data_IF_495411050736
#
_entry.id   IF_495411050736
#
_cell.length_a   1.000
_cell.length_b   1.000
_cell.length_c   1.000
_cell.angle_alpha   90.00
_cell.angle_beta   90.00
_cell.angle_gamma   90.00
#
_symmetry.space_group_name_H-M   'P 1'
#
loop_
_entity.id
_entity.type
_entity.pdbx_description
1 polymer ?
#
# COMPACT_ATOMS: atom_id res chain seq x y z
N UNK A 1 1.26 7.60 31.42
CA UNK A 1 1.96 6.50 30.07
C UNK A 1 0.81 5.64 30.31
N UNK A 2 0.68 5.39 29.03
CA UNK A 2 -0.24 4.24 28.51
C UNK A 2 1.03 2.89 28.44
N UNK A 3 0.34 1.88 29.25
CA UNK A 3 1.37 0.58 29.10
C UNK A 3 1.32 -0.38 28.34
N UNK A 4 1.98 -0.19 27.13
CA UNK A 4 2.42 -1.19 26.07
C UNK A 4 2.17 -2.53 26.26
N UNK A 5 0.66 -2.81 25.54
CA UNK A 5 0.79 -4.27 25.86
C UNK A 5 2.00 -5.11 24.97
N UNK A 6 1.84 -6.24 25.91
CA UNK A 6 2.89 -6.82 25.58
C UNK A 6 2.65 -8.01 24.73
N UNK A 7 3.06 -9.99 24.09
CA UNK A 7 3.30 -10.72 23.94
C UNK A 7 2.72 -12.04 25.18
N UNK A 8 3.34 -11.31 26.24
CA UNK A 8 3.30 -12.06 27.47
C UNK A 8 1.75 -11.52 28.08
N UNK A 9 1.72 -10.29 28.09
CA UNK A 9 0.36 -9.48 28.83
C UNK A 9 -1.11 -10.80 28.21
N UNK A 10 -0.69 -10.98 26.89
CA UNK A 10 -1.58 -11.54 26.12
C UNK A 10 -1.72 -13.29 26.55
N UNK A 11 -0.33 -13.63 26.51
CA UNK A 11 -0.61 -14.99 27.09
C UNK A 11 -1.01 -15.29 28.49
N UNK A 12 -0.70 -14.32 29.38
CA UNK A 12 -1.31 -14.62 30.76
C UNK A 12 -2.81 -14.40 30.79
N UNK A 13 -3.58 -13.43 29.91
CA UNK A 13 -4.89 -13.14 30.10
C UNK A 13 -5.52 -14.23 29.09
N UNK A 14 -5.06 -15.51 28.19
CA UNK A 14 -5.77 -16.14 27.80
C UNK A 14 -5.12 -17.82 28.36
N UNK A 15 -4.44 -17.59 29.89
CA UNK A 15 -3.92 -19.18 29.71
C UNK A 15 -2.80 -19.67 29.19
N UNK A 16 -2.17 -19.25 28.52
CA UNK A 16 -1.89 -19.67 27.52
C UNK A 16 0.00 -19.23 27.53
N UNK A 17 0.55 -19.78 26.51
CA UNK A 17 2.32 -20.10 26.92
C UNK A 17 2.61 -18.50 25.78
N UNK A 18 3.65 -17.88 26.43
CA UNK A 18 4.37 -16.75 25.37
C UNK A 18 4.59 -17.32 24.08
N UNK A 19 4.72 -18.79 23.40
CA UNK A 19 5.27 -18.85 22.44
C UNK A 19 4.24 -19.46 21.45
N UNK A 20 2.86 -19.62 22.06
CA UNK A 20 1.68 -20.00 21.23
C UNK A 20 0.89 -19.15 20.97
N UNK A 21 1.16 -17.81 21.54
CA UNK A 21 0.54 -16.55 21.21
C UNK A 21 1.86 -16.10 20.66
N UNK A 22 3.17 -15.67 20.73
CA UNK A 22 3.81 -15.05 19.77
C UNK A 22 3.76 -16.31 18.37
N UNK A 23 3.30 -17.44 18.39
CA UNK A 23 3.16 -18.40 16.99
C UNK A 23 1.83 -18.01 15.81
N UNK A 24 0.57 -17.82 16.89
CA UNK A 24 -0.47 -16.95 16.43
C UNK A 24 -0.62 -15.74 15.69
N UNK A 25 0.04 -14.77 16.90
CA UNK A 25 0.36 -13.72 16.64
C UNK A 25 1.06 -13.19 14.49
N UNK A 26 2.04 -14.25 14.42
CA UNK A 26 2.95 -14.34 13.37
C UNK A 26 2.77 -15.14 12.44
N UNK A 27 1.75 -15.79 12.75
CA UNK A 27 0.77 -16.70 11.68
C UNK A 27 1.94 -18.06 11.59
N UNK A 28 3.00 -18.31 12.77
CA UNK A 28 3.21 -19.96 12.45
C UNK A 28 3.24 -20.73 12.98
N UNK A 29 3.61 -22.29 12.30
CA UNK A 29 3.26 -23.44 13.18
C UNK A 29 1.53 -23.46 12.62
N UNK A 30 1.37 -25.06 13.05
CA UNK A 30 0.32 -25.75 13.35
C UNK A 30 -0.55 -25.10 14.83
N UNK A 31 -1.19 -24.54 14.80
CA UNK A 31 -2.08 -24.33 15.71
C UNK A 31 -4.13 -24.66 15.12
N UNK A 32 -4.59 -24.81 16.05
CA UNK A 32 -5.81 -25.07 15.98
C UNK A 32 -6.96 -23.79 15.51
N UNK A 33 -7.40 -23.35 14.59
CA UNK A 33 -8.08 -22.55 14.15
C UNK A 33 -8.78 -21.27 15.19
N UNK A 34 -9.89 -22.14 15.76
CA UNK A 34 -10.49 -21.74 17.48
C UNK A 34 -9.48 -21.10 18.08
N UNK A 35 -8.23 -21.30 18.35
CA UNK A 35 -6.89 -20.96 19.35
C UNK A 35 -6.52 -20.03 19.15
N UNK A 36 -6.13 -20.11 17.66
CA UNK A 36 -5.95 -18.46 16.98
C UNK A 36 -6.69 -17.69 17.26
N UNK A 37 -7.61 -17.71 16.57
CA UNK A 37 -8.91 -16.14 16.41
C UNK A 37 -9.33 -15.99 18.08
N UNK A 38 -9.08 -16.89 18.38
CA UNK A 38 -9.27 -16.03 20.23
C UNK A 38 -8.36 -15.80 21.04
N UNK A 39 -6.61 -16.04 20.37
CA UNK A 39 -5.43 -14.81 20.65
C UNK A 39 -6.29 -13.79 19.99
N UNK A 40 -6.32 -13.58 18.65
CA UNK A 40 -6.34 -12.14 17.50
C UNK A 40 -7.31 -11.47 18.66
N UNK A 41 -8.55 -12.05 18.67
CA UNK A 41 -9.44 -11.48 19.33
C UNK A 41 -9.04 -10.77 20.68
N UNK A 42 -8.24 -11.19 21.37
CA UNK A 42 -7.77 -10.60 22.69
C UNK A 42 -6.68 -9.95 22.42
N UNK A 43 -5.70 -10.07 21.58
CA UNK A 43 -4.65 -9.28 21.28
C UNK A 43 -5.64 -7.40 20.82
N UNK A 44 -6.54 -7.99 20.05
CA UNK A 44 -7.33 -6.76 19.48
C UNK A 44 -8.06 -5.94 20.71
N UNK A 45 -8.87 -6.48 21.40
CA UNK A 45 -9.17 -6.04 23.13
C UNK A 45 -8.53 -5.28 23.99
N UNK A 46 -7.32 -5.97 23.84
CA UNK A 46 -6.29 -5.24 24.91
C UNK A 46 -5.38 -3.75 24.30
N UNK A 47 -5.73 -3.96 22.64
CA UNK A 47 -4.97 -2.88 22.14
C UNK A 47 -3.73 -3.17 21.67
N UNK A 48 -3.15 -4.74 21.52
CA UNK A 48 -1.61 -4.73 20.85
C UNK A 48 -1.32 -4.36 19.15
N UNK A 49 -0.92 -3.18 19.40
CA UNK A 49 -0.68 -2.26 18.15
C UNK A 49 0.17 -3.62 17.14
N UNK A 50 0.21 -4.28 16.94
CA UNK A 50 1.34 -5.11 15.84
C UNK A 50 0.48 -6.48 15.46
N UNK A 51 -0.88 -6.45 15.67
CA UNK A 51 -1.88 -7.29 15.15
C UNK A 51 -2.04 -6.70 13.84
N UNK A 52 -1.17 -7.38 12.89
CA UNK A 52 -2.24 -7.45 11.07
C UNK A 52 -3.07 -8.43 11.30
N UNK A 53 -3.83 -7.71 11.49
CA UNK A 53 -5.55 -8.69 10.70
C UNK A 53 -5.06 -9.30 9.14
N UNK A 54 -4.26 -10.61 9.52
CA UNK A 54 -4.97 -11.04 8.39
C UNK A 54 -5.86 -12.00 8.54
N UNK A 55 -6.64 -11.61 8.47
CA UNK A 55 -7.84 -12.76 8.42
C UNK A 55 -7.85 -13.92 6.99
N UNK A 56 -7.55 -14.84 7.04
CA UNK A 56 -6.92 -15.97 6.14
C UNK A 56 -8.24 -15.76 6.15
N UNK A 57 -8.89 -15.68 4.79
CA UNK A 57 -10.43 -16.53 4.42
C UNK A 57 -10.75 -17.43 4.44
N UNK A 58 -11.77 -18.19 4.70
CA UNK A 58 -11.89 -19.24 5.40
C UNK A 58 -11.58 -20.05 4.29
N UNK A 59 -11.61 -21.18 3.70
CA UNK A 59 -11.21 -21.97 2.57
C UNK A 59 -12.93 -22.37 2.00
N UNK A 60 -13.97 -21.76 2.34
CA UNK A 60 -15.39 -21.51 2.37
C UNK A 60 -15.18 -20.74 0.54
N UNK A 61 -15.61 -21.25 -0.29
CA UNK A 61 -16.40 -20.36 -1.71
C UNK A 61 -15.31 -20.37 -2.40
N UNK A 62 -15.04 -21.47 -3.34
CA UNK A 62 -13.95 -20.62 -4.63
C UNK A 62 -15.10 -19.97 -5.84
N UNK A 63 -15.00 -18.66 -5.06
CA UNK A 63 -15.64 -17.36 -5.89
C UNK A 63 -14.95 -17.40 -6.86
N UNK A 64 -15.62 -16.91 -7.95
CA UNK A 64 -14.70 -16.06 -9.48
C UNK A 64 -13.52 -15.42 -8.91
N UNK A 65 -12.73 -15.47 -9.66
CA UNK A 65 -10.97 -15.20 -9.51
C UNK A 65 -11.28 -13.40 -9.85
N UNK A 66 -11.51 -12.06 -8.89
CA UNK A 66 -11.33 -11.03 -10.02
C UNK A 66 -10.24 -10.50 -9.89
N UNK A 67 -10.30 -9.70 -10.95
CA UNK A 67 -9.45 -8.88 -11.43
C UNK A 67 -8.70 -7.53 -10.96
N UNK A 68 -7.33 -7.42 -10.40
CA UNK A 68 -6.89 -5.93 -9.88
C UNK A 68 -6.62 -5.50 -10.75
N UNK A 69 -6.40 -4.39 -11.79
CA UNK A 69 -5.41 -3.60 -12.47
C UNK A 69 -4.72 -2.85 -12.09
N UNK A 70 -3.38 -3.02 -12.31
CA UNK A 70 -2.46 -2.06 -12.13
C UNK A 70 -2.08 -1.44 -13.07
N UNK A 71 -2.15 -0.19 -13.10
CA UNK A 71 -1.65 1.16 -14.44
C UNK A 71 -0.42 1.99 -13.73
N UNK A 72 0.67 1.15 -14.83
CA UNK A 72 1.32 2.35 -14.82
C UNK A 72 2.07 2.89 -15.58
N UNK A 73 2.85 4.08 -15.85
CA UNK A 73 3.51 4.38 -16.87
C UNK A 73 5.09 3.89 -16.65
N UNK A 74 5.42 3.64 -15.75
CA UNK A 74 7.02 3.43 -15.36
C UNK A 74 6.65 2.07 -14.77
N UNK A 75 7.35 0.99 -15.72
CA UNK A 75 7.51 -0.75 -14.68
C UNK A 75 8.53 -0.65 -13.52
N UNK A 76 8.40 -0.87 -12.39
CA UNK A 76 9.15 -0.47 -11.01
C UNK A 76 9.70 -1.74 -11.74
N UNK A 77 10.96 -1.61 -12.37
CA UNK A 77 12.15 -2.78 -12.95
C UNK A 77 13.62 -2.09 -12.67
N UNK A 78 14.27 -2.84 -11.70
CA UNK A 78 15.14 -2.12 -11.20
C UNK A 78 15.49 -1.65 -10.11
N UNK A 79 14.40 -1.71 -9.44
CA UNK A 79 14.32 -1.47 -7.96
C UNK A 79 13.68 -2.73 -7.38
N UNK A 80 14.81 -3.08 -6.34
CA UNK A 80 14.51 -4.06 -5.22
C UNK A 80 13.82 -3.35 -4.54
N UNK A 81 13.07 -2.54 -3.81
CA UNK A 81 11.46 -2.28 -3.30
C UNK A 81 10.35 -2.71 -3.96
N UNK A 82 10.70 -2.04 -5.54
CA UNK A 82 9.70 -2.28 -6.24
C UNK A 82 9.27 -3.53 -6.37
N UNK A 83 9.67 -4.15 -6.59
CA UNK A 83 9.97 -5.75 -7.02
C UNK A 83 9.19 -6.42 -5.71
N UNK A 84 10.01 -6.28 -4.76
CA UNK A 84 9.89 -6.78 -3.53
C UNK A 84 8.20 -6.31 -3.33
N UNK A 85 7.81 -5.54 -3.44
CA UNK A 85 6.45 -4.62 -3.17
C UNK A 85 5.84 -5.26 -3.45
N UNK A 86 5.77 -5.40 -4.85
CA UNK A 86 4.82 -6.14 -5.87
C UNK A 86 4.84 -7.76 -5.92
N UNK A 87 5.70 -7.94 -5.68
CA UNK A 87 5.57 -9.90 -5.06
C UNK A 87 4.50 -10.30 -3.79
N UNK A 88 5.28 -8.91 -3.23
CA UNK A 88 4.55 -9.65 -1.50
C UNK A 88 3.08 -9.03 -1.75
N UNK A 89 2.75 -8.27 -2.67
CA UNK A 89 1.48 -7.60 -3.15
C UNK A 89 0.59 -8.71 -3.93
N UNK A 90 1.39 -9.01 -4.62
CA UNK A 90 0.88 -10.62 -5.56
C UNK A 90 0.35 -11.49 -4.72
N UNK A 91 1.54 -12.02 -4.08
CA UNK A 91 1.04 -13.12 -3.47
C UNK A 91 -0.58 -13.11 -2.63
N UNK A 92 -0.05 -11.79 -1.37
CA UNK A 92 -0.87 -11.65 -0.80
C UNK A 92 -2.45 -11.22 -1.71
N UNK A 93 -2.54 -10.61 -2.66
CA UNK A 93 -3.95 -10.74 -3.33
C UNK A 93 -4.62 -12.47 -4.15
N UNK A 94 -3.18 -13.34 -4.32
CA UNK A 94 -3.95 -14.55 -5.20
C UNK A 94 -4.38 -15.28 -3.79
N UNK A 95 -3.83 -14.87 -2.45
CA UNK A 95 -4.52 -15.88 -1.34
C UNK A 95 -6.22 -15.10 -0.87
N UNK A 96 -6.63 -14.10 -1.57
CA UNK A 96 -7.94 -13.41 -1.52
C UNK A 96 -8.84 -13.96 -2.82
N UNK A 97 -8.20 -14.42 -3.69
CA UNK A 97 -8.39 -14.74 -4.97
C UNK A 97 -9.25 -13.69 -5.88
N UNK A 98 -8.10 -12.91 -5.71
CA UNK A 98 -7.38 -11.42 -6.48
C UNK A 98 -6.27 -12.18 -7.69
N UNK A 99 -6.33 -11.77 -9.22
CA UNK A 99 -5.33 -11.38 -9.55
C UNK A 99 -4.83 -10.14 -10.12
N UNK A 100 -3.61 -10.10 -9.84
CA UNK A 100 -3.06 -8.65 -10.38
C UNK A 100 -2.67 -8.85 -11.72
N UNK A 101 -3.32 -8.27 -12.60
CA UNK A 101 -2.70 -7.90 -14.28
C UNK A 101 -1.96 -6.53 -14.21
N UNK A 102 -1.07 -6.36 -14.85
CA UNK A 102 -0.63 -4.97 -15.33
C UNK A 102 -0.51 -4.41 -16.15
N UNK A 103 -0.96 -3.45 -16.62
CA UNK A 103 -1.28 -2.54 -17.88
C UNK A 103 -0.12 -1.26 -17.86
N UNK A 104 0.85 -1.29 -18.45
CA UNK A 104 1.43 -0.34 -18.70
C UNK A 104 0.53 0.11 -20.11
N UNK A 105 1.06 1.95 -19.41
CA UNK A 105 0.16 2.97 -20.10
C UNK A 105 1.60 3.17 -20.89
N UNK A 106 1.48 4.09 -22.07
CA UNK A 106 1.95 4.45 -23.40
C UNK A 106 1.79 5.86 -23.45
N UNK A 107 2.51 6.99 -23.87
CA UNK A 107 2.01 8.64 -24.00
C UNK A 107 1.21 8.59 -25.24
N UNK A 108 1.28 7.47 -25.69
CA UNK A 108 0.15 7.47 -26.90
C UNK A 108 -0.98 7.30 -26.36
N UNK A 109 -1.48 6.24 -25.50
CA UNK A 109 -2.64 5.87 -24.71
C UNK A 109 -3.35 7.21 -23.95
N UNK A 110 -1.96 7.82 -23.23
CA UNK A 110 -2.17 9.11 -22.34
C UNK A 110 -2.68 10.59 -23.12
N UNK A 111 -2.05 10.82 -24.45
CA UNK A 111 -2.28 11.54 -25.49
C UNK A 111 -4.10 11.16 -26.19
N UNK A 112 -4.05 10.74 -26.00
CA UNK A 112 -5.92 9.73 -26.45
C UNK A 112 -6.89 9.27 -25.36
N UNK A 113 -6.35 9.76 -24.08
CA UNK A 113 -7.30 9.34 -22.91
C UNK A 113 -7.76 7.95 -23.52
N UNK A 114 -6.77 6.56 -24.10
CA UNK A 114 -7.98 5.47 -23.90
C UNK A 114 -7.16 4.74 -23.05
N UNK A 115 -7.93 3.99 -22.70
CA UNK A 115 -7.46 2.69 -21.87
C UNK A 115 -6.40 1.38 -22.43
N UNK A 116 -5.40 0.77 -21.49
CA UNK A 116 -4.73 0.09 -22.33
C UNK A 116 -5.11 -1.04 -22.57
N UNK A 117 -4.37 -1.55 -24.05
CA UNK A 117 -4.51 -2.76 -24.21
C UNK A 117 -4.84 -3.88 -23.62
N UNK A 118 -6.11 -4.59 -23.99
CA UNK A 118 -6.56 -5.96 -22.89
C UNK A 118 -7.16 -5.70 -21.60
N UNK A 119 -7.30 -4.34 -21.38
CA UNK A 119 -7.89 -3.94 -20.20
C UNK A 119 -9.26 -3.93 -20.23
N UNK A 120 -9.94 -4.85 -19.10
CA UNK A 120 -11.67 -5.18 -19.29
C UNK A 120 -12.19 -4.29 -17.96
N UNK A 121 -12.84 -3.23 -18.37
CA UNK A 121 -13.97 -3.15 -17.15
C UNK A 121 -14.85 -3.94 -16.53
N UNK A 122 -15.31 -4.63 -17.37
CA UNK A 122 -16.68 -5.70 -16.38
C UNK A 122 -15.82 -6.38 -15.60
N UNK A 123 -14.75 -7.05 -15.93
CA UNK A 123 -13.83 -7.95 -15.19
C UNK A 123 -13.04 -7.14 -14.01
N UNK A 124 -12.50 -6.29 -13.97
CA UNK A 124 -11.58 -5.49 -13.21
C UNK A 124 -12.65 -5.02 -11.81
N UNK A 125 -12.15 -4.97 -11.28
CA UNK A 125 -12.86 -4.95 -9.35
C UNK A 125 -12.04 -3.93 -8.95
N UNK A 126 -11.21 -3.56 -9.43
CA UNK A 126 -10.29 -1.92 -9.06
C UNK A 126 -8.90 -2.11 -9.69
N UNK A 127 -8.78 -0.70 -9.30
CA UNK A 127 -7.39 -0.19 -10.36
C UNK A 127 -6.50 0.11 -9.40
N UNK A 128 -5.46 0.14 -9.52
CA UNK A 128 -4.02 0.33 -8.44
C UNK A 128 -3.34 1.35 -9.59
N UNK A 129 -3.17 2.56 -9.27
CA UNK A 129 -2.72 3.46 -10.16
C UNK A 129 -0.77 3.67 -9.37
N UNK A 130 0.14 3.54 -10.36
CA UNK A 130 1.32 3.78 -9.76
C UNK A 130 2.49 4.51 -10.63
N UNK A 131 2.63 5.44 -10.00
CA UNK A 131 3.97 6.81 -11.04
C UNK A 131 2.62 6.87 -12.30
N UNK A 132 1.76 7.47 -12.03
CA UNK A 132 0.84 7.75 -13.45
C UNK A 132 0.50 9.31 -13.08
N UNK A 133 0.96 10.19 -13.56
CA UNK A 133 1.11 11.95 -12.92
C UNK A 133 0.52 12.27 -13.97
N UNK A 134 -0.46 12.00 -15.07
CA UNK A 134 -0.93 12.76 -15.93
C UNK A 134 -2.32 13.28 -15.13
N UNK A 135 -2.85 14.21 -15.19
CA UNK A 135 -3.93 14.42 -14.69
C UNK A 135 -5.57 14.38 -15.49
N UNK A 136 -5.27 14.76 -17.04
CA UNK A 136 -6.25 14.29 -17.85
C UNK A 136 -6.61 12.88 -17.77
N UNK A 137 -5.92 12.38 -17.72
CA UNK A 137 -5.66 10.55 -17.70
C UNK A 137 -6.68 10.37 -16.29
N UNK A 138 -5.86 10.36 -15.03
CA UNK A 138 -6.62 10.67 -13.72
C UNK A 138 -7.81 10.58 -13.94
N UNK A 139 -8.40 11.85 -14.69
CA UNK A 139 -9.87 12.79 -14.68
C UNK A 139 -10.78 11.45 -15.21
N UNK A 140 -10.32 11.17 -16.95
CA UNK A 140 -10.90 9.89 -17.38
C UNK A 140 -10.52 8.88 -16.70
N UNK A 141 -10.03 7.96 -15.80
CA UNK A 141 -10.14 6.63 -15.18
C UNK A 141 -11.11 6.74 -13.99
N UNK A 142 -11.32 8.22 -13.49
CA UNK A 142 -11.83 8.75 -12.43
C UNK A 142 -13.75 8.43 -12.91
N UNK A 143 -13.45 8.33 -14.21
CA UNK A 143 -14.97 8.25 -14.78
C UNK A 143 -15.81 7.05 -15.11
N UNK A 144 -14.66 5.81 -14.99
CA UNK A 144 -14.84 4.47 -15.05
C UNK A 144 -15.74 3.80 -13.97
N UNK A 145 -16.48 4.58 -13.02
CA UNK A 145 -16.99 4.33 -11.19
C UNK A 145 -16.19 2.52 -11.34
N UNK A 146 -15.06 2.49 -11.24
CA UNK A 146 -14.28 1.41 -10.73
C UNK A 146 -13.81 2.13 -9.02
N UNK A 147 -13.05 1.14 -7.90
CA UNK A 147 -12.55 1.59 -7.20
C UNK A 147 -11.43 2.03 -7.46
N UNK A 148 -10.92 3.05 -7.22
CA UNK A 148 -9.66 3.61 -7.53
C UNK A 148 -8.15 3.99 -6.44
N UNK A 149 -7.01 3.09 -6.44
CA UNK A 149 -6.17 3.57 -5.59
C UNK A 149 -5.13 4.09 -5.84
N UNK A 150 -4.70 4.99 -5.94
CA UNK A 150 -3.46 6.02 -6.15
C UNK A 150 -2.46 5.76 -5.81
N UNK A 151 -1.06 5.16 -5.55
CA UNK A 151 0.27 5.68 -5.00
C UNK A 151 0.93 6.46 -5.86
N UNK A 152 1.30 7.10 -4.29
CA UNK A 152 1.81 8.69 -5.45
C UNK A 152 0.92 9.54 -6.41
N UNK A 153 0.57 10.75 -6.32
CA UNK A 153 -0.18 11.76 -7.37
C UNK A 153 0.53 12.55 -8.13
N UNK A 154 0.30 13.10 -9.43
CA UNK A 154 0.91 14.53 -9.83
C UNK A 154 0.90 15.20 -8.53
N UNK A 155 1.76 16.49 -8.79
CA UNK A 155 2.27 17.34 -7.74
C UNK A 155 0.69 18.58 -8.26
N UNK A 156 0.64 19.32 -7.42
CA UNK A 156 -0.90 19.93 -7.04
C UNK A 156 -1.94 19.18 -7.18
N UNK A 157 -2.25 17.62 -7.32
CA UNK A 157 -3.70 17.34 -7.34
C UNK A 157 -4.60 17.24 -6.70
N UNK A 158 -5.34 18.07 -6.53
CA UNK A 158 -6.23 18.34 -5.76
C UNK A 158 -7.34 17.04 -5.54
N UNK A 159 -6.78 16.75 -4.60
CA UNK A 159 -7.33 14.61 -4.05
C UNK A 159 -8.85 15.05 -3.69
N UNK A 160 -9.77 15.97 -3.78
CA UNK A 160 -10.79 16.31 -3.09
C UNK A 160 -11.91 16.59 -4.40
N UNK A 161 -11.42 16.02 -5.64
CA UNK A 161 -12.10 16.15 -6.74
C UNK A 161 -11.95 14.66 -7.42
N UNK A 162 -11.61 13.63 -7.09
CA UNK A 162 -10.90 12.31 -7.23
C UNK A 162 -11.73 11.66 -6.47
N UNK A 163 -12.83 10.55 -7.13
CA UNK A 163 -13.44 9.43 -5.95
C UNK A 163 -12.26 8.68 -6.32
N UNK A 164 -11.54 8.47 -5.41
CA UNK A 164 -10.47 7.35 -5.26
C UNK A 164 -9.87 7.29 -3.60
N UNK A 165 -9.34 6.19 -3.34
CA UNK A 165 -8.45 6.49 -2.09
C UNK A 165 -6.66 6.98 -2.21
N UNK A 166 -6.19 7.14 -1.70
CA UNK A 166 -4.44 7.38 -2.26
C UNK A 166 -3.71 6.73 -0.69
N UNK A 167 -2.29 6.11 -1.32
CA UNK A 167 -1.21 5.34 -0.30
C UNK A 167 -0.17 6.64 -0.51
N UNK A 168 -0.13 7.42 0.50
CA UNK A 168 1.14 8.50 0.08
C UNK A 168 2.21 8.03 1.30
N UNK A 169 3.32 8.72 0.77
CA UNK A 169 4.36 8.44 1.96
C UNK A 169 4.39 10.24 2.63
N UNK A 170 4.53 10.08 4.10
CA UNK A 170 5.23 10.84 4.52
C UNK A 170 6.65 11.75 3.80
N UNK A 171 6.92 13.11 3.33
CA UNK A 171 7.76 13.27 2.87
C UNK A 171 8.46 14.57 3.11
N UNK A 172 7.60 15.40 3.69
CA UNK A 172 8.04 16.80 3.97
C UNK A 172 8.69 16.45 5.72
N UNK A 173 8.18 15.83 6.17
CA UNK A 173 8.68 16.13 7.68
C UNK A 173 10.72 14.86 7.91
N UNK A 174 10.37 14.29 6.99
CA UNK A 174 11.64 13.42 6.86
C UNK A 174 12.63 14.13 6.01
N UNK A 175 12.00 14.98 5.26
CA UNK A 175 13.41 15.47 4.29
C UNK A 175 13.64 16.94 5.43
N UNK A 176 12.92 17.70 6.24
CA UNK A 176 13.24 18.65 6.68
C UNK A 176 14.03 17.94 8.26
N UNK A 177 13.99 17.06 9.02
CA UNK A 177 14.98 16.51 9.91
C UNK A 177 16.08 16.63 9.34
N UNK A 178 16.15 15.72 8.40
CA UNK A 178 17.35 15.29 7.76
C UNK A 178 18.15 16.34 6.97
N UNK A 179 17.49 17.51 6.66
CA UNK A 179 18.47 18.71 6.55
C UNK A 179 18.47 19.44 7.52
N UNK A 180 17.72 19.79 8.46
CA UNK A 180 18.25 20.02 10.00
C UNK A 180 19.30 19.40 10.99
N UNK A 181 19.18 18.09 10.36
CA UNK A 181 20.52 17.25 10.83
C UNK A 181 21.85 17.89 10.67
N UNK A 182 21.59 18.01 9.18
CA UNK A 182 23.04 18.55 8.01
C UNK A 182 23.44 19.65 8.92
N UNK A 183 22.60 20.55 8.76
CA UNK A 183 22.84 22.05 9.38
C UNK A 183 23.24 21.84 10.68
N UNK A 184 22.93 21.26 11.93
CA UNK A 184 23.93 21.43 12.75
C UNK A 184 25.02 19.91 13.01
N UNK A 185 25.20 19.66 12.05
CA UNK A 185 26.67 19.25 11.64
C UNK A 185 27.33 19.94 10.79
N UNK A 186 27.18 21.00 10.63
CA UNK A 186 27.65 22.30 9.67
C UNK A 186 27.73 21.93 8.43
N UNK A 187 26.76 21.51 7.79
CA UNK A 187 26.56 21.63 6.18
C UNK A 187 25.96 22.59 5.75
N UNK A 188 26.38 23.43 5.06
CA UNK A 188 25.99 24.96 4.66
C UNK A 188 25.99 24.98 2.72
N UNK A 189 25.62 23.58 2.42
CA UNK A 189 25.30 23.40 0.71
C UNK A 189 24.48 22.58 0.49
N UNK A 190 23.86 22.70 -0.19
CA UNK A 190 22.39 21.56 -0.57
C UNK A 190 22.32 22.23 -1.66
N UNK A 191 22.02 20.32 -2.48
CA UNK A 191 21.50 20.42 -3.97
C UNK A 191 19.91 19.62 -3.85
N UNK A 192 19.12 19.92 -4.24
CA UNK A 192 17.88 18.94 -4.61
C UNK A 192 17.97 18.43 -5.80
N UNK A 193 18.53 16.97 -6.12
CA UNK A 193 18.32 16.35 -7.32
C UNK A 193 17.11 15.76 -7.48
N UNK A 194 16.26 16.43 -8.58
CA UNK A 194 14.87 15.75 -9.41
C UNK A 194 13.98 17.18 -9.53
N UNK A 195 13.11 16.99 -9.98
CA UNK A 195 11.72 17.78 -10.62
C UNK A 195 10.67 18.15 -9.67
N UNK A 196 10.50 19.00 -8.77
CA UNK A 196 9.73 19.06 -7.90
C UNK A 196 8.28 18.99 -8.57
N UNK A 197 8.26 19.62 -9.77
CA UNK A 197 6.69 19.54 -10.59
C UNK A 197 6.19 18.01 -10.96
N UNK A 198 7.01 17.19 -11.18
CA UNK A 198 7.05 15.81 -11.61
C UNK A 198 6.09 14.90 -10.59
N UNK A 199 6.12 14.87 -9.41
CA UNK A 199 4.83 13.96 -8.64
C UNK A 199 5.36 14.94 -7.05
N UNK A 200 3.99 14.54 -6.41
CA UNK A 200 3.44 14.75 -4.73
C UNK A 200 4.56 14.75 -3.95
N UNK A 201 5.40 13.16 -3.99
CA UNK A 201 6.55 12.99 -2.83
C UNK A 201 7.81 13.66 -3.27
N UNK A 202 8.19 14.16 -4.55
CA UNK A 202 8.84 15.23 -5.17
C UNK A 202 9.15 16.27 -4.53
N UNK A 203 7.71 17.54 -4.65
CA UNK A 203 7.50 18.61 -4.45
C UNK A 203 7.41 18.63 -2.97
N UNK A 204 6.57 17.66 -2.57
CA UNK A 204 6.72 17.69 -0.88
C UNK A 204 8.43 18.07 -0.13
N UNK A 205 8.95 16.48 -0.75
CA UNK A 205 10.67 16.84 -0.18
C UNK A 205 11.53 17.83 -0.90
N UNK A 206 10.82 18.51 -2.22
CA UNK A 206 12.11 20.06 -2.08
C UNK A 206 11.27 20.75 -0.82
N UNK A 207 9.93 20.99 -0.59
CA UNK A 207 9.60 21.71 0.36
C UNK A 207 9.91 21.73 1.72
N UNK A 208 10.25 20.03 2.26
CA UNK A 208 10.99 19.84 3.81
C UNK A 208 12.59 20.38 3.40
#
# INVERSE_FOLDING_TARGET
>A
MEKKVTVQAIADALGLSRNTVSKALNNKGALAEDTRQKILDKAAEMGYRRVIYISEPSPAEKGEIKELALITQNMPYGSHFGTYALNTFQERMSKNNYRLSMFPVRDTEIASLSLPIGFNKEKTAGIICLELFDSEYIEMLNTLNIPLLFIDTAAGTDMTRINADFLLMENHLSVFILTDTLIQNGCRRFAFAGNPEHCRSFSERYQG
#
